data_IF_333572137857
#
_entry.id   IF_333572137857
#
_cell.length_a   1.000
_cell.length_b   1.000
_cell.length_c   1.000
_cell.angle_alpha   90.00
_cell.angle_beta   90.00
_cell.angle_gamma   90.00
#
_symmetry.space_group_name_H-M   'P 1'
#
loop_
_entity.id
_entity.type
_entity.pdbx_description
1 polymer ?
#
# COMPACT_ATOMS: atom_id res chain seq x y z
N UNK A 1 31.99 23.39 72.02
CA UNK A 1 31.42 22.12 72.52
C UNK A 1 31.69 21.28 70.91
N UNK A 2 32.43 20.18 71.20
CA UNK A 2 32.87 19.65 69.67
C UNK A 2 31.32 18.75 68.89
N UNK A 3 31.56 18.76 67.60
CA UNK A 3 30.66 18.12 66.53
C UNK A 3 31.82 17.00 65.85
N UNK A 4 31.48 16.18 65.35
CA UNK A 4 32.65 15.04 64.70
C UNK A 4 31.97 15.00 63.26
N UNK A 5 33.59 14.95 62.52
CA UNK A 5 32.88 15.00 61.25
C UNK A 5 32.87 13.76 60.48
N UNK A 6 31.74 13.45 59.97
CA UNK A 6 31.18 12.59 59.15
C UNK A 6 32.61 12.19 57.80
N UNK A 7 32.69 11.18 57.67
CA UNK A 7 33.87 10.83 56.52
C UNK A 7 32.90 10.80 55.37
N UNK A 8 33.55 11.08 53.85
CA UNK A 8 32.67 10.68 53.09
C UNK A 8 33.03 8.91 52.29
N UNK A 9 31.69 9.11 52.16
CA UNK A 9 31.11 7.37 51.32
C UNK A 9 32.05 6.93 50.32
N UNK A 10 32.87 6.52 50.19
CA UNK A 10 33.49 5.45 48.97
C UNK A 10 32.83 4.86 47.76
N UNK A 11 32.57 5.95 46.49
CA UNK A 11 31.98 5.67 45.65
C UNK A 11 32.69 4.47 45.02
N UNK A 12 32.14 3.34 45.02
CA UNK A 12 32.91 2.37 44.55
C UNK A 12 32.78 2.44 42.82
N UNK A 13 34.22 2.36 42.48
CA UNK A 13 34.86 2.80 40.90
C UNK A 13 34.31 1.46 40.62
N UNK A 14 33.32 1.54 39.31
CA UNK A 14 33.35 -0.13 38.71
C UNK A 14 34.28 0.26 37.47
N UNK A 15 35.15 -0.71 37.47
CA UNK A 15 35.87 -1.08 36.53
C UNK A 15 35.13 -1.62 35.58
N UNK A 16 35.25 -0.91 34.41
CA UNK A 16 34.78 -1.40 32.99
C UNK A 16 36.17 -1.56 32.41
N UNK A 17 36.73 -3.30 32.82
CA UNK A 17 37.92 -3.76 32.37
C UNK A 17 36.88 -4.72 31.15
N UNK A 18 37.25 -4.24 30.17
CA UNK A 18 36.70 -5.15 28.91
C UNK A 18 36.14 -4.02 27.90
N UNK A 19 36.82 -3.04 27.54
CA UNK A 19 35.99 -2.77 25.87
C UNK A 19 36.88 -3.17 25.21
N UNK A 20 36.03 -4.10 24.24
CA UNK A 20 36.33 -4.16 22.99
C UNK A 20 37.26 -3.43 22.12
N UNK A 21 37.94 -4.06 21.86
CA UNK A 21 38.89 -2.81 20.52
C UNK A 21 38.24 -1.51 19.55
N UNK A 22 37.69 -2.22 19.46
CA UNK A 22 36.57 -0.95 19.08
C UNK A 22 36.69 0.43 19.63
N UNK A 23 37.28 0.66 20.48
CA UNK A 23 37.12 2.20 20.40
C UNK A 23 38.56 2.57 20.75
N UNK A 24 39.52 1.97 20.44
CA UNK A 24 40.92 2.81 20.55
C UNK A 24 40.51 3.86 18.61
N UNK A 25 41.13 4.80 19.04
CA UNK A 25 41.27 6.13 18.19
C UNK A 25 41.49 5.51 16.59
N UNK A 26 41.05 4.80 15.74
CA UNK A 26 41.00 4.97 14.21
C UNK A 26 39.71 5.11 13.92
N UNK A 27 39.55 6.32 12.64
CA UNK A 27 38.81 6.88 12.19
C UNK A 27 37.72 5.60 11.77
N UNK A 28 36.13 5.58 12.39
CA UNK A 28 35.60 4.46 12.56
C UNK A 28 34.99 4.86 10.72
N UNK A 29 35.10 3.83 10.18
CA UNK A 29 34.41 4.12 8.37
C UNK A 29 32.97 3.40 8.76
N UNK A 30 32.19 3.99 9.18
CA UNK A 30 30.70 4.74 9.02
C UNK A 30 30.20 3.64 8.12
N UNK A 31 30.71 3.81 6.55
CA UNK A 31 30.21 2.71 5.53
C UNK A 31 30.53 1.52 5.63
N UNK A 32 31.53 1.11 5.86
CA UNK A 32 31.89 -0.12 6.07
C UNK A 32 31.30 -0.69 6.75
N UNK A 33 30.89 -0.22 8.21
CA UNK A 33 30.03 -0.17 9.48
C UNK A 33 28.78 -0.73 9.13
N UNK A 34 27.78 -0.01 7.98
CA UNK A 34 26.84 -0.15 7.17
C UNK A 34 26.69 -0.95 6.69
N UNK A 35 27.17 -1.22 5.65
CA UNK A 35 27.45 -2.53 4.94
C UNK A 35 27.29 -3.72 5.62
N UNK A 36 28.32 -3.82 6.55
CA UNK A 36 28.53 -5.06 7.52
C UNK A 36 27.10 -5.20 8.16
N UNK A 37 26.45 -3.91 8.66
CA UNK A 37 25.03 -4.08 8.85
C UNK A 37 24.10 -4.98 8.48
N UNK A 38 23.55 -4.62 7.35
CA UNK A 38 23.28 -5.11 6.01
C UNK A 38 22.96 -6.47 5.70
N UNK A 39 24.91 -6.90 5.59
CA UNK A 39 25.06 -8.20 5.56
C UNK A 39 24.52 -8.80 6.49
N UNK A 40 24.80 -8.64 7.83
CA UNK A 40 24.40 -9.75 8.78
C UNK A 40 22.66 -9.59 8.51
N UNK A 41 21.87 -9.02 8.64
CA UNK A 41 20.27 -8.85 8.04
C UNK A 41 19.81 -9.41 6.86
N UNK A 42 20.58 -9.33 5.52
CA UNK A 42 20.43 -10.32 4.49
C UNK A 42 20.73 -11.63 4.97
N UNK A 43 21.97 -12.37 5.55
CA UNK A 43 22.14 -13.51 6.11
C UNK A 43 21.18 -13.75 7.11
N UNK A 44 20.41 -12.90 7.79
CA UNK A 44 19.28 -13.71 9.07
C UNK A 44 18.30 -13.93 8.23
N UNK A 45 17.54 -12.97 7.29
CA UNK A 45 16.35 -13.03 5.65
C UNK A 45 16.86 -14.65 5.63
N UNK A 46 17.91 -14.74 5.34
CA UNK A 46 18.05 -16.36 4.23
C UNK A 46 18.31 -17.01 5.49
N UNK A 47 18.55 -17.45 6.52
CA UNK A 47 18.66 -18.32 7.38
C UNK A 47 16.63 -18.49 7.68
N UNK A 48 16.05 -17.04 7.87
CA UNK A 48 15.00 -17.53 8.45
C UNK A 48 14.09 -18.12 6.34
N UNK A 49 14.36 -17.99 5.90
CA UNK A 49 13.99 -18.40 4.35
C UNK A 49 14.18 -19.97 4.13
N UNK A 50 15.35 -20.43 5.00
CA UNK A 50 15.45 -22.08 4.88
C UNK A 50 14.72 -23.01 6.09
N UNK A 51 14.33 -21.96 6.93
CA UNK A 51 13.85 -22.60 8.01
C UNK A 51 12.43 -22.66 8.05
N UNK A 52 11.47 -21.91 6.29
CA UNK A 52 10.06 -21.80 6.30
C UNK A 52 9.93 -23.49 5.97
N UNK A 53 8.92 -23.81 6.63
CA UNK A 53 8.27 -25.33 6.84
C UNK A 53 6.65 -25.31 6.12
N UNK A 54 5.91 -26.09 6.97
CA UNK A 54 4.45 -26.76 6.71
C UNK A 54 3.89 -25.77 7.88
N UNK A 55 4.66 -25.32 8.80
CA UNK A 55 4.05 -24.58 10.18
C UNK A 55 3.95 -23.14 9.21
N UNK A 56 4.16 -22.65 8.32
CA UNK A 56 4.11 -21.38 7.71
C UNK A 56 2.41 -21.63 6.75
N UNK A 57 2.58 -22.71 6.36
CA UNK A 57 0.92 -23.29 5.79
C UNK A 57 -0.03 -23.03 6.88
N UNK A 58 0.62 -23.96 7.63
CA UNK A 58 -0.92 -23.98 8.70
C UNK A 58 -0.97 -22.89 9.73
N UNK A 59 -0.28 -21.25 9.36
CA UNK A 59 -0.56 -20.56 10.05
C UNK A 59 -1.38 -19.84 9.31
N UNK A 60 -1.09 -19.81 7.76
CA UNK A 60 -1.87 -18.82 6.78
C UNK A 60 -3.20 -19.74 6.80
N UNK A 61 -3.47 -21.16 6.63
CA UNK A 61 -4.43 -21.38 6.59
C UNK A 61 -5.43 -20.59 8.04
N UNK A 62 -5.17 -21.17 8.99
CA UNK A 62 -5.59 -20.90 10.67
C UNK A 62 -6.30 -19.30 10.49
N UNK A 63 -5.62 -18.57 10.12
CA UNK A 63 -5.92 -16.79 9.70
C UNK A 63 -6.86 -16.36 8.87
N UNK A 64 -6.72 -17.65 7.50
CA UNK A 64 -7.34 -17.49 6.27
C UNK A 64 -8.98 -17.54 7.29
N UNK A 65 -9.27 -18.88 7.53
CA UNK A 65 -10.38 -19.36 8.06
C UNK A 65 -10.57 -18.61 9.44
N UNK A 66 -10.56 -17.76 10.19
CA UNK A 66 -10.42 -17.21 11.46
C UNK A 66 -11.16 -15.68 10.42
N UNK A 67 -10.71 -15.11 9.44
CA UNK A 67 -11.02 -13.87 9.06
C UNK A 67 -12.63 -14.57 7.82
N UNK A 68 -12.73 -15.68 7.33
CA UNK A 68 -13.48 -16.12 6.69
C UNK A 68 -15.35 -16.55 7.92
N UNK A 69 -14.63 -16.31 9.01
CA UNK A 69 -15.72 -16.55 10.15
C UNK A 69 -15.94 -14.75 10.90
N UNK A 70 -15.75 -14.41 9.98
CA UNK A 70 -15.17 -12.82 10.29
C UNK A 70 -15.04 -12.18 12.11
N UNK A 71 -13.94 -13.02 12.14
CA UNK A 71 -13.14 -12.86 13.80
C UNK A 71 -11.74 -12.47 12.90
N UNK A 72 -11.27 -11.71 13.63
CA UNK A 72 -9.68 -10.95 13.72
C UNK A 72 -8.50 -11.67 14.01
N UNK A 73 -7.23 -11.26 13.74
CA UNK A 73 -6.15 -11.63 13.83
C UNK A 73 -5.70 -10.90 14.81
N UNK A 74 -5.37 -11.23 16.02
CA UNK A 74 -4.93 -10.33 16.98
C UNK A 74 -3.10 -10.45 17.27
N UNK A 75 -2.56 -9.06 16.81
CA UNK A 75 -0.98 -9.59 17.40
C UNK A 75 -0.75 -8.55 18.66
N UNK A 76 0.10 -9.75 18.73
CA UNK A 76 0.50 -9.23 20.48
C UNK A 76 2.29 -9.66 20.69
N UNK A 77 2.67 -8.05 21.03
CA UNK A 77 4.34 -8.19 21.25
C UNK A 77 4.66 -7.12 22.32
N UNK A 78 5.64 -6.90 23.04
CA UNK A 78 6.14 -5.79 23.78
C UNK A 78 7.83 -5.25 23.09
N UNK A 79 8.01 -4.31 23.45
CA UNK A 79 9.17 -3.38 23.23
C UNK A 79 9.35 -3.28 21.33
N UNK A 80 10.84 -4.00 21.12
CA UNK A 80 10.59 -3.76 19.35
C UNK A 80 9.85 -5.07 19.40
N UNK A 81 9.47 -5.97 19.64
CA UNK A 81 8.81 -7.07 18.97
C UNK A 81 7.47 -6.22 18.66
N UNK A 82 6.76 -5.90 19.44
CA UNK A 82 5.64 -4.72 19.45
C UNK A 82 5.57 -4.01 18.53
N UNK A 83 6.63 -3.11 18.57
CA UNK A 83 6.83 -1.81 17.20
C UNK A 83 6.71 -3.09 15.97
N UNK A 84 7.07 -4.19 15.69
CA UNK A 84 6.86 -4.89 14.75
C UNK A 84 5.59 -5.64 14.26
N UNK A 85 4.92 -6.21 15.74
CA UNK A 85 3.62 -6.42 15.37
C UNK A 85 2.30 -5.16 15.05
N UNK A 86 2.74 -4.35 15.34
CA UNK A 86 2.02 -3.02 15.28
C UNK A 86 2.34 -2.89 13.45
N UNK A 87 3.33 -2.74 13.03
CA UNK A 87 3.62 -2.84 11.58
C UNK A 87 2.93 -3.68 10.94
N UNK A 88 3.31 -5.31 11.34
CA UNK A 88 2.46 -6.56 11.10
C UNK A 88 0.76 -6.40 11.06
N UNK A 89 0.25 -5.81 12.07
CA UNK A 89 -1.42 -5.68 12.26
C UNK A 89 -1.95 -3.92 11.22
N UNK A 90 -1.18 -3.50 11.41
CA UNK A 90 -1.83 -2.77 9.91
C UNK A 90 -1.16 -3.07 8.46
N UNK A 91 -0.12 -3.67 8.34
CA UNK A 91 0.02 -4.50 6.70
C UNK A 91 -1.32 -5.67 6.57
N UNK A 92 -1.44 -6.08 7.50
CA UNK A 92 -2.73 -6.97 7.32
C UNK A 92 -3.96 -6.16 7.18
N UNK A 93 -4.48 -5.17 8.04
CA UNK A 93 -5.30 -4.60 8.00
C UNK A 93 -5.36 -3.69 6.59
N UNK A 94 -4.00 -2.95 6.13
CA UNK A 94 -4.29 -2.05 4.54
C UNK A 94 -4.59 -3.37 3.45
N UNK A 95 -4.41 -5.30 4.00
CA UNK A 95 -4.74 -5.90 2.84
C UNK A 95 -6.00 -6.40 2.84
N UNK A 96 -7.00 -5.87 3.66
CA UNK A 96 -8.02 -6.60 3.89
C UNK A 96 -8.49 -7.57 4.96
N UNK A 97 -7.32 -7.76 6.19
CA UNK A 97 -7.44 -8.90 6.74
C UNK A 97 -7.86 -7.48 8.46
N UNK A 98 -8.87 -7.86 8.75
CA UNK A 98 -9.38 -7.16 9.81
C UNK A 98 -8.37 -8.09 11.15
N UNK A 99 -7.43 -6.67 11.50
CA UNK A 99 -5.93 -7.35 12.57
C UNK A 99 -6.43 -5.78 13.54
N UNK A 100 -6.09 -6.45 14.65
CA UNK A 100 -5.75 -5.64 15.99
C UNK A 100 -3.86 -5.96 16.46
N UNK A 101 -3.79 -4.41 17.02
CA UNK A 101 -2.44 -4.52 17.74
C UNK A 101 -3.53 -4.38 19.18
N UNK A 102 -2.80 -5.60 20.24
CA UNK A 102 -2.81 -5.64 21.07
C UNK A 102 -1.65 -5.76 22.33
N UNK A 103 -1.03 -4.89 22.73
CA UNK A 103 -0.04 -4.18 23.98
C UNK A 103 0.04 -5.43 25.11
N UNK A 104 0.66 -6.19 24.98
CA UNK A 104 0.77 -7.26 25.74
C UNK A 104 0.74 -6.78 27.41
N UNK A 105 0.82 -5.47 28.09
CA UNK A 105 0.78 -4.85 29.17
C UNK A 105 -0.89 -4.30 29.42
N UNK A 106 -1.30 -3.67 28.37
CA UNK A 106 -2.74 -3.41 28.96
C UNK A 106 -3.41 -3.91 28.29
N UNK A 107 -3.54 -5.24 27.92
CA UNK A 107 -4.14 -6.71 27.39
C UNK A 107 -4.24 -6.91 29.26
N UNK A 108 -3.93 -6.65 30.29
CA UNK A 108 -3.68 -7.57 31.49
C UNK A 108 -4.27 -6.37 32.28
N UNK A 109 -4.70 -5.26 31.79
CA UNK A 109 -5.69 -3.91 32.74
C UNK A 109 -6.77 -3.58 32.09
N UNK A 110 -7.10 -5.03 31.20
CA UNK A 110 -8.46 -4.48 30.43
C UNK A 110 -8.93 -4.76 29.18
N UNK A 111 -7.35 -4.60 28.30
CA UNK A 111 -7.93 -4.58 26.84
C UNK A 111 -8.29 -5.70 26.19
N UNK A 112 -8.39 -6.48 26.94
CA UNK A 112 -8.27 -8.24 26.45
C UNK A 112 -9.81 -8.49 26.48
N UNK A 113 -10.48 -7.51 26.93
CA UNK A 113 -11.79 -7.30 26.19
C UNK A 113 -12.32 -7.09 24.76
N UNK A 114 -10.74 -6.92 23.78
CA UNK A 114 -10.93 -6.86 22.14
C UNK A 114 -11.14 -8.18 21.95
N UNK A 115 -10.67 -9.19 22.21
CA UNK A 115 -10.47 -10.47 22.52
C UNK A 115 -11.85 -11.25 21.81
N UNK A 116 -12.12 -12.59 20.95
CA UNK A 116 -13.67 -12.96 21.21
C UNK A 116 -12.91 -14.40 20.66
N UNK A 117 -14.42 -15.26 21.17
CA UNK A 117 -13.89 -16.73 20.54
C UNK A 117 -13.73 -16.87 18.90
N UNK A 118 -12.54 -17.67 18.50
CA UNK A 118 -12.55 -18.18 17.26
C UNK A 118 -11.68 -16.69 16.42
N UNK A 119 -11.47 -15.96 17.27
CA UNK A 119 -9.86 -15.14 16.96
C UNK A 119 -8.56 -15.82 17.10
N UNK A 120 -7.99 -15.13 16.13
CA UNK A 120 -6.53 -15.38 15.71
C UNK A 120 -5.53 -14.93 16.71
N UNK A 121 -4.57 -15.55 17.66
CA UNK A 121 -3.75 -14.01 18.14
C UNK A 121 -2.17 -14.75 17.70
N UNK A 122 -1.11 -13.40 16.73
CA UNK A 122 -0.27 -13.50 16.26
C UNK A 122 0.84 -12.94 17.46
N UNK A 123 1.60 -14.14 18.64
CA UNK A 123 2.55 -13.75 19.17
C UNK A 123 3.89 -13.40 18.71
N UNK A 124 4.40 -12.15 19.09
CA UNK A 124 5.69 -11.86 18.64
C UNK A 124 6.29 -11.66 19.93
N UNK A 125 7.42 -12.76 20.66
CA UNK A 125 8.81 -12.62 21.18
C UNK A 125 9.79 -13.35 20.94
N UNK A 126 10.82 -12.78 20.58
CA UNK A 126 12.58 -13.78 19.92
C UNK A 126 12.56 -14.74 20.95
N UNK A 127 12.78 -14.26 21.82
CA UNK A 127 13.36 -15.20 23.27
C UNK A 127 12.74 -16.24 23.46
N UNK A 128 11.26 -15.88 23.08
CA UNK A 128 9.62 -16.82 23.43
C UNK A 128 9.71 -16.60 25.60
N UNK A 129 10.07 -16.12 25.86
CA UNK A 129 10.38 -15.72 27.25
C UNK A 129 9.79 -14.57 28.02
N UNK A 130 9.32 -13.65 26.60
CA UNK A 130 8.88 -12.36 27.46
C UNK A 130 7.69 -12.63 28.54
N UNK A 131 8.03 -12.26 29.94
CA UNK A 131 7.30 -12.40 30.77
C UNK A 131 5.63 -12.24 30.60
N UNK A 132 5.63 -10.75 30.43
CA UNK A 132 4.22 -10.12 29.91
C UNK A 132 3.33 -10.63 28.78
N UNK A 133 4.42 -11.11 27.70
CA UNK A 133 3.83 -12.39 26.57
C UNK A 133 3.47 -13.39 27.68
N UNK A 134 3.90 -14.01 28.09
CA UNK A 134 3.80 -15.25 28.97
C UNK A 134 2.41 -15.48 29.71
N UNK A 135 1.95 -13.80 30.48
CA UNK A 135 1.10 -13.84 31.17
C UNK A 135 -0.02 -13.17 30.60
N UNK A 136 -0.11 -13.16 29.47
CA UNK A 136 -1.18 -13.25 28.55
C UNK A 136 -1.94 -14.75 27.69
N UNK A 137 -0.73 -15.86 27.61
CA UNK A 137 -1.22 -16.94 27.25
C UNK A 137 -2.39 -17.81 28.43
N UNK A 138 -2.31 -17.63 29.66
CA UNK A 138 -3.60 -17.86 30.12
C UNK A 138 -4.64 -17.53 30.03
N UNK A 139 -5.03 -15.97 30.50
CA UNK A 139 -6.41 -15.61 29.60
C UNK A 139 -6.82 -15.99 28.29
N UNK A 140 -5.86 -15.40 27.45
CA UNK A 140 -6.33 -15.64 26.22
C UNK A 140 -6.69 -17.01 25.64
N UNK A 141 -6.54 -18.49 26.56
CA UNK A 141 -6.89 -19.35 26.48
C UNK A 141 -8.40 -19.76 26.94
N UNK A 142 -8.65 -18.83 27.97
CA UNK A 142 -10.26 -18.89 28.09
C UNK A 142 -10.69 -18.47 26.87
N UNK A 143 -10.96 -18.37 26.07
CA UNK A 143 -11.15 -17.61 24.75
C UNK A 143 -11.06 -19.13 23.78
N UNK A 144 -11.60 -19.24 22.86
CA UNK A 144 -11.63 -20.41 22.10
C UNK A 144 -10.79 -19.46 20.34
N UNK A 145 -9.57 -19.43 20.92
CA UNK A 145 -8.66 -18.20 20.23
C UNK A 145 -7.82 -19.80 19.91
N UNK A 146 -7.33 -19.51 18.34
CA UNK A 146 -5.60 -20.08 18.17
C UNK A 146 -4.53 -19.00 18.12
N UNK A 147 -3.67 -19.95 18.74
CA UNK A 147 -2.00 -19.03 19.01
C UNK A 147 -1.36 -19.73 18.10
N UNK A 148 -0.35 -18.65 17.52
CA UNK A 148 0.59 -18.77 16.19
C UNK A 148 1.58 -17.64 17.12
N UNK A 149 2.91 -18.34 17.19
CA UNK A 149 3.82 -17.64 17.83
C UNK A 149 4.86 -17.09 16.58
N UNK A 150 5.44 -16.25 16.75
CA UNK A 150 6.78 -15.57 15.43
C UNK A 150 7.87 -15.79 17.02
N UNK A 151 8.85 -16.86 17.12
CA UNK A 151 10.16 -16.78 18.09
C UNK A 151 10.78 -17.64 17.69
N UNK A 152 12.58 -17.15 17.75
CA UNK A 152 13.89 -17.51 17.67
C UNK A 152 13.95 -18.93 18.59
N UNK A 153 12.80 -19.79 19.27
CA UNK A 153 13.73 -20.58 20.02
C UNK A 153 12.19 -21.55 20.25
N UNK A 154 11.84 -22.80 19.05
CA UNK A 154 10.82 -23.20 18.92
C UNK A 154 10.43 -24.05 20.69
N UNK A 155 11.37 -24.08 21.11
CA UNK A 155 11.83 -24.99 22.65
C UNK A 155 10.91 -24.18 23.69
N UNK A 156 10.62 -22.65 23.17
CA UNK A 156 10.50 -21.36 24.83
C UNK A 156 9.25 -21.65 24.90
N UNK A 157 8.77 -21.12 26.33
CA UNK A 157 7.69 -21.20 26.86
C UNK A 157 6.36 -21.00 25.63
N UNK A 158 6.74 -19.94 25.41
CA UNK A 158 5.90 -18.87 24.69
C UNK A 158 5.24 -20.11 23.51
N UNK A 159 6.80 -20.63 22.91
CA UNK A 159 6.46 -22.06 21.25
C UNK A 159 5.40 -23.20 21.90
N UNK A 160 5.76 -23.63 23.70
CA UNK A 160 4.67 -24.34 24.39
C UNK A 160 3.35 -24.43 24.03
N UNK A 161 3.45 -23.04 24.51
CA UNK A 161 1.69 -22.67 24.41
C UNK A 161 1.11 -22.25 23.27
N UNK A 162 1.52 -22.32 22.24
CA UNK A 162 1.32 -22.33 20.86
C UNK A 162 0.51 -23.38 19.91
N UNK A 163 -0.27 -23.08 19.18
CA UNK A 163 -1.01 -23.99 18.25
C UNK A 163 -0.04 -24.20 16.80
N UNK A 164 0.27 -23.62 16.38
CA UNK A 164 1.45 -23.35 15.64
C UNK A 164 3.11 -22.27 16.21
N UNK A 165 4.32 -22.49 15.37
CA UNK A 165 5.30 -21.71 15.82
C UNK A 165 5.98 -21.21 14.57
N UNK A 166 6.10 -19.98 14.22
CA UNK A 166 6.86 -19.86 13.16
C UNK A 166 8.06 -19.53 13.60
N UNK A 167 9.28 -20.22 13.19
CA UNK A 167 11.23 -19.86 13.51
C UNK A 167 11.36 -18.67 13.02
N UNK A 168 11.72 -17.88 13.64
CA UNK A 168 12.20 -16.14 13.33
C UNK A 168 14.01 -16.82 13.96
N UNK A 169 14.61 -17.31 14.52
CA UNK A 169 16.43 -17.93 14.54
C UNK A 169 17.36 -16.97 13.64
N UNK A 170 17.68 -16.00 14.05
CA UNK A 170 18.68 -15.46 13.29
C UNK A 170 20.39 -15.67 13.60
N UNK A 171 21.20 -15.90 13.12
CA UNK A 171 22.46 -16.50 13.35
C UNK A 171 23.28 -15.29 14.58
N UNK A 172 22.93 -14.09 14.46
CA UNK A 172 23.18 -13.26 15.36
C UNK A 172 22.60 -11.73 15.30
N UNK A 173 22.60 -11.03 16.09
CA UNK A 173 22.13 -9.33 16.30
C UNK A 173 23.38 -8.33 15.47
N UNK A 174 23.22 -7.47 14.76
CA UNK A 174 24.12 -6.89 14.15
C UNK A 174 24.71 -5.77 14.74
N UNK A 175 24.15 -5.25 16.36
CA UNK A 175 24.44 -4.90 17.60
C UNK A 175 26.17 -5.59 17.51
N UNK A 176 26.96 -4.74 18.54
CA UNK A 176 28.19 -5.56 18.54
C UNK A 176 28.50 -6.12 19.44
N UNK A 177 27.54 -6.15 20.37
CA UNK A 177 27.18 -6.94 21.93
C UNK A 177 26.04 -8.15 21.76
N UNK A 178 25.61 -8.19 20.18
CA UNK A 178 24.40 -8.74 20.08
C UNK A 178 23.35 -8.92 20.99
N UNK A 179 23.20 -7.59 21.73
CA UNK A 179 21.97 -7.78 22.67
C UNK A 179 21.12 -7.07 21.76
N UNK A 180 21.08 -5.79 21.23
CA UNK A 180 20.16 -4.79 20.28
C UNK A 180 19.81 -5.35 19.42
N UNK A 181 18.24 -6.17 19.48
CA UNK A 181 17.57 -6.41 18.13
C UNK A 181 17.36 -5.79 17.07
N UNK A 182 18.13 -6.32 15.99
CA UNK A 182 18.29 -5.64 14.38
C UNK A 182 17.79 -6.84 13.74
N UNK A 183 18.96 -7.62 13.11
CA UNK A 183 18.66 -8.77 12.78
C UNK A 183 17.63 -9.36 13.02
N UNK A 184 16.87 -9.93 13.90
CA UNK A 184 15.94 -10.64 14.26
C UNK A 184 14.52 -10.06 14.27
N UNK A 185 14.80 -8.50 14.78
CA UNK A 185 13.28 -7.73 14.33
C UNK A 185 13.27 -7.56 12.30
N UNK A 186 13.81 -6.97 11.92
CA UNK A 186 14.13 -7.51 10.51
C UNK A 186 13.78 -8.50 10.02
N UNK A 187 13.99 -9.73 10.55
CA UNK A 187 13.77 -11.26 9.83
C UNK A 187 11.90 -11.56 10.23
N UNK A 188 11.80 -11.20 11.85
CA UNK A 188 9.93 -11.16 12.15
C UNK A 188 9.13 -9.97 11.04
N UNK A 189 9.82 -8.71 10.71
CA UNK A 189 9.15 -7.87 10.50
C UNK A 189 8.99 -8.38 8.46
N UNK A 190 10.25 -9.10 8.11
CA UNK A 190 9.90 -9.87 6.71
C UNK A 190 8.94 -11.45 6.32
N UNK A 191 8.66 -12.00 7.56
CA UNK A 191 8.14 -13.39 7.82
C UNK A 191 6.50 -12.70 7.97
N UNK A 192 6.55 -11.60 8.44
CA UNK A 192 5.14 -10.76 8.94
C UNK A 192 4.60 -10.44 7.61
N UNK A 193 5.35 -9.32 7.01
CA UNK A 193 5.10 -9.38 5.57
C UNK A 193 4.71 -10.55 4.27
N UNK A 194 5.57 -11.75 4.48
CA UNK A 194 4.99 -12.63 3.76
C UNK A 194 4.18 -13.34 4.03
N UNK A 195 3.38 -13.42 5.53
CA UNK A 195 1.93 -13.67 6.28
C UNK A 195 0.79 -12.99 5.12
N UNK A 196 0.80 -11.62 5.48
CA UNK A 196 0.41 -10.75 5.12
C UNK A 196 0.07 -11.07 3.85
N UNK A 197 0.93 -11.27 2.43
CA UNK A 197 0.76 -11.79 1.49
C UNK A 197 0.05 -12.51 0.82
N UNK A 198 0.38 -13.47 1.66
CA UNK A 198 0.11 -15.26 1.24
C UNK A 198 -1.57 -15.17 1.84
N UNK A 199 -1.94 -14.72 2.97
CA UNK A 199 -3.11 -14.56 3.32
C UNK A 199 -3.72 -13.85 1.99
N UNK A 200 -3.65 -12.26 1.60
CA UNK A 200 -3.84 -11.66 0.72
C UNK A 200 -4.12 -12.20 -0.60
N UNK A 201 -3.33 -13.38 -1.04
CA UNK A 201 -3.53 -14.27 -2.01
C UNK A 201 -4.61 -15.53 -2.09
N UNK A 202 -4.44 -15.98 -0.65
CA UNK A 202 -5.72 -16.88 -0.11
C UNK A 202 -7.06 -16.53 0.10
N UNK A 203 -7.21 -15.00 -0.49
CA UNK A 203 -8.59 -14.86 0.19
C UNK A 203 -8.70 -13.97 -1.19
N UNK A 204 -8.03 -14.31 -2.29
CA UNK A 204 -8.58 -14.08 -3.42
C UNK A 204 -8.71 -12.59 -3.49
N UNK A 205 -8.01 -11.44 -2.90
CA UNK A 205 -7.88 -9.56 -2.50
C UNK A 205 -7.70 -9.33 -3.87
N UNK A 206 -8.26 -8.27 -4.52
CA UNK A 206 -7.91 -7.73 -5.74
C UNK A 206 -7.98 -6.40 -5.56
N UNK A 207 -6.86 -5.64 -6.23
CA UNK A 207 -6.55 -4.00 -6.85
C UNK A 207 -8.00 -3.13 -6.46
N UNK A 208 -8.89 -3.76 -6.79
CA UNK A 208 -10.32 -2.79 -6.60
C UNK A 208 -10.87 -2.86 -4.66
N UNK A 209 -10.42 -3.71 -3.96
CA UNK A 209 -10.38 -3.93 -2.80
C UNK A 209 -9.30 -3.28 -2.04
N UNK A 210 -8.11 -3.17 -2.57
CA UNK A 210 -7.27 -2.05 -2.03
C UNK A 210 -7.04 -0.91 -2.16
N UNK A 211 -8.36 -0.27 -3.17
CA UNK A 211 -8.45 1.01 -3.22
C UNK A 211 -9.32 1.28 -2.36
N UNK A 212 -10.72 0.29 -2.48
CA UNK A 212 -11.39 0.75 -0.70
C UNK A 212 -11.32 1.15 -0.03
N UNK A 213 -10.00 0.45 0.33
CA UNK A 213 -8.93 0.16 1.88
C UNK A 213 -8.47 1.88 1.61
N UNK A 214 -8.15 2.60 0.72
CA UNK A 214 -6.97 3.28 0.48
C UNK A 214 -7.65 4.44 -0.51
N UNK A 215 -9.32 5.04 -0.16
CA UNK A 215 -9.68 6.22 -0.70
C UNK A 215 -9.27 7.29 -0.75
N UNK A 216 -7.90 7.60 -0.33
CA UNK A 216 -7.54 8.81 -0.24
C UNK A 216 -5.65 9.18 -0.71
N UNK A 217 -5.32 7.99 -0.79
CA UNK A 217 -4.36 7.44 -1.73
C UNK A 217 -4.18 7.73 -2.95
N UNK A 218 -3.03 7.91 -3.64
CA UNK A 218 -2.53 8.44 -5.24
C UNK A 218 -3.33 6.92 -5.66
N UNK A 219 -2.80 5.96 -5.43
CA UNK A 219 -3.25 4.41 -5.33
C UNK A 219 -4.79 4.41 -5.70
N UNK A 220 -5.49 4.23 -4.85
CA UNK A 220 -6.45 4.52 -4.50
C UNK A 220 -7.07 5.07 -5.40
N UNK A 221 -7.13 6.98 -5.89
CA UNK A 221 -7.78 7.27 -6.33
C UNK A 221 -7.51 6.83 -7.41
N UNK A 222 -6.49 6.89 -8.34
CA UNK A 222 -6.21 5.85 -9.76
C UNK A 222 -6.49 4.85 -10.08
N UNK A 223 -7.33 4.19 -9.20
CA UNK A 223 -7.71 2.90 -9.00
C UNK A 223 -9.64 3.08 -8.91
N UNK A 224 -10.07 4.41 -8.40
CA UNK A 224 -11.89 4.17 -8.21
C UNK A 224 -12.28 5.39 -9.19
N UNK A 225 -10.91 6.40 -9.53
CA UNK A 225 -12.09 7.37 -10.27
C UNK A 225 -12.26 6.88 -11.80
N UNK A 226 -13.39 7.23 -12.40
CA UNK A 226 -13.67 6.77 -13.64
C UNK A 226 -13.94 8.03 -14.38
N UNK A 227 -14.23 7.67 -15.72
CA UNK A 227 -13.79 8.92 -16.65
C UNK A 227 -14.85 9.93 -16.57
N UNK A 228 -15.71 9.46 -16.38
CA UNK A 228 -17.63 9.96 -16.29
C UNK A 228 -17.28 10.97 -14.84
N UNK A 229 -16.59 10.71 -13.84
CA UNK A 229 -16.33 11.74 -12.59
C UNK A 229 -15.35 12.70 -13.08
N UNK A 230 -14.56 13.02 -14.43
CA UNK A 230 -13.75 13.84 -14.84
C UNK A 230 -13.86 14.41 -16.28
N UNK A 231 -14.66 13.78 -17.21
CA UNK A 231 -15.00 14.43 -17.95
C UNK A 231 -15.56 16.16 -17.98
N UNK A 232 -15.54 16.88 -19.05
CA UNK A 232 -16.16 17.84 -19.47
C UNK A 232 -17.53 17.39 -20.19
N UNK A 233 -18.63 17.67 -19.28
CA UNK A 233 -20.11 17.08 -20.33
C UNK A 233 -20.99 18.42 -20.19
N UNK A 234 -21.98 17.72 -20.91
CA UNK A 234 -23.32 19.29 -20.74
C UNK A 234 -22.78 20.23 -21.73
N UNK A 235 -22.56 21.15 -21.50
CA UNK A 235 -22.19 22.46 -22.34
C UNK A 235 -20.62 22.71 -22.27
N UNK A 236 -20.09 21.88 -21.82
CA UNK A 236 -18.55 22.04 -21.92
C UNK A 236 -18.38 21.20 -22.67
N UNK A 237 -19.33 20.40 -23.52
CA UNK A 237 -19.44 19.09 -24.76
C UNK A 237 -19.67 19.91 -26.07
N UNK A 238 -18.76 20.12 -26.73
CA UNK A 238 -19.02 19.92 -28.30
C UNK A 238 -19.47 18.86 -28.82
N UNK A 239 -20.61 19.26 -29.55
CA UNK A 239 -21.19 18.08 -30.34
C UNK A 239 -21.64 18.79 -31.68
N UNK A 240 -21.35 18.36 -32.67
CA UNK A 240 -22.43 18.83 -34.03
C UNK A 240 -22.46 17.52 -35.21
N UNK A 241 -23.21 17.79 -36.15
CA UNK A 241 -23.58 16.56 -37.16
C UNK A 241 -22.52 17.01 -38.15
N UNK A 242 -22.54 16.26 -39.07
CA UNK A 242 -21.44 15.84 -40.13
C UNK A 242 -21.68 17.36 -41.29
N UNK A 243 -22.73 17.60 -41.34
CA UNK A 243 -23.20 18.53 -42.46
C UNK A 243 -22.85 20.22 -41.98
N UNK A 244 -22.20 20.26 -40.18
CA UNK A 244 -22.38 21.72 -39.92
C UNK A 244 -20.86 22.24 -40.41
N UNK A 245 -20.84 23.40 -40.92
CA UNK A 245 -19.58 24.16 -41.57
C UNK A 245 -18.30 24.06 -40.29
N UNK A 246 -17.60 24.00 -40.79
CA UNK A 246 -16.33 24.56 -39.86
C UNK A 246 -16.53 26.09 -38.85
N UNK A 247 -17.24 26.98 -39.20
CA UNK A 247 -17.19 28.28 -38.55
C UNK A 247 -18.56 27.92 -37.63
N UNK A 248 -19.00 27.33 -37.88
CA UNK A 248 -20.52 27.19 -36.52
C UNK A 248 -19.67 25.78 -35.89
N UNK A 249 -19.02 24.98 -36.20
CA UNK A 249 -18.18 23.86 -34.81
C UNK A 249 -17.15 24.90 -34.28
N UNK A 250 -16.39 25.97 -34.69
CA UNK A 250 -15.70 26.89 -33.87
C UNK A 250 -16.85 27.49 -32.88
N UNK A 251 -17.62 28.53 -33.68
CA UNK A 251 -18.78 28.65 -32.45
C UNK A 251 -18.88 27.65 -31.42
N UNK A 252 -19.57 26.10 -31.56
CA UNK A 252 -19.66 25.69 -30.69
C UNK A 252 -18.42 24.71 -29.65
N UNK A 253 -17.34 24.82 -30.48
CA UNK A 253 -15.67 24.95 -29.82
C UNK A 253 -15.70 25.89 -28.73
N UNK A 254 -15.97 27.03 -29.00
CA UNK A 254 -15.55 28.53 -27.99
C UNK A 254 -16.56 28.13 -26.95
N UNK A 255 -17.99 28.08 -26.89
CA UNK A 255 -19.27 27.86 -26.17
C UNK A 255 -18.93 27.02 -25.11
N UNK A 256 -18.18 25.90 -25.56
CA UNK A 256 -17.79 24.76 -24.64
C UNK A 256 -16.40 24.96 -24.22
N UNK A 257 -16.17 26.10 -24.35
CA UNK A 257 -14.54 26.23 -24.47
C UNK A 257 -13.61 24.48 -24.09
N UNK A 258 -13.19 24.32 -25.24
CA UNK A 258 -13.47 22.63 -25.57
C UNK A 258 -11.96 22.67 -26.94
N UNK A 259 -11.16 22.44 -26.87
CA UNK A 259 -10.62 22.33 -28.19
C UNK A 259 -10.71 21.37 -29.31
N UNK A 260 -11.86 20.73 -28.94
CA UNK A 260 -12.36 19.72 -30.30
C UNK A 260 -13.61 19.85 -30.26
N UNK A 261 -14.65 19.24 -30.89
CA UNK A 261 -16.03 19.13 -31.02
C UNK A 261 -15.96 17.34 -31.71
N UNK A 262 -17.28 16.86 -30.85
CA UNK A 262 -17.34 15.77 -31.44
C UNK A 262 -18.24 15.73 -32.94
N UNK A 263 -17.97 14.83 -33.67
CA UNK A 263 -19.28 14.74 -35.05
C UNK A 263 -19.47 13.44 -34.86
N UNK A 264 -20.84 13.56 -34.68
CA UNK A 264 -21.93 12.67 -35.04
C UNK A 264 -22.72 12.28 -36.34
N UNK A 265 -23.36 10.85 -36.58
CA UNK A 265 -24.08 10.72 -37.48
C UNK A 265 -25.52 11.18 -37.53
N UNK A 266 -26.40 11.34 -38.01
CA UNK A 266 -27.73 10.76 -38.30
C UNK A 266 -28.52 10.09 -37.07
N UNK A 267 -27.83 9.35 -36.45
CA UNK A 267 -28.55 8.30 -35.56
C UNK A 267 -27.46 8.26 -34.08
N UNK A 268 -26.76 9.65 -33.94
CA UNK A 268 -25.97 10.44 -32.61
C UNK A 268 -24.91 9.55 -32.19
N UNK A 269 -24.00 8.69 -33.37
CA UNK A 269 -23.19 8.08 -33.14
C UNK A 269 -21.75 8.95 -33.36
N UNK A 270 -20.58 8.44 -32.70
CA UNK A 270 -19.29 9.05 -33.13
C UNK A 270 -19.05 8.58 -34.38
N UNK A 271 -18.83 9.57 -35.31
CA UNK A 271 -17.95 9.67 -36.73
C UNK A 271 -16.54 9.89 -36.82
N UNK A 272 -16.58 11.24 -36.11
CA UNK A 272 -15.05 12.00 -36.56
C UNK A 272 -14.95 13.09 -35.21
N UNK A 273 -13.88 13.71 -35.56
CA UNK A 273 -13.57 14.82 -34.21
C UNK A 273 -12.71 15.40 -35.16
N UNK A 274 -13.37 17.29 -34.84
CA UNK A 274 -12.26 18.32 -35.48
C UNK A 274 -11.55 18.68 -34.42
N UNK A 275 -10.48 19.29 -33.85
CA UNK A 275 -9.80 19.99 -33.21
C UNK A 275 -9.18 21.44 -33.45
N UNK A 276 -8.58 21.92 -32.79
CA UNK A 276 -7.64 23.29 -32.78
C UNK A 276 -6.33 23.05 -33.82
N UNK A 277 -5.75 21.74 -33.95
CA UNK A 277 -4.69 21.03 -34.79
C UNK A 277 -5.30 20.73 -35.95
N UNK A 278 -6.33 20.55 -36.42
CA UNK A 278 -7.10 19.85 -37.39
C UNK A 278 -7.20 21.74 -38.12
N UNK A 279 -8.07 22.30 -37.04
CA UNK A 279 -7.68 23.99 -37.66
C UNK A 279 -6.76 24.71 -38.43
N UNK A 280 -5.75 24.58 -37.59
CA UNK A 280 -4.04 25.09 -37.80
C UNK A 280 -3.64 24.35 -39.25
N UNK A 281 -3.87 22.87 -39.31
CA UNK A 281 -2.89 22.51 -40.64
C UNK A 281 -3.85 22.82 -41.82
N UNK A 282 -5.70 22.75 -41.90
CA UNK A 282 -6.37 23.03 -43.00
C UNK A 282 -5.84 24.45 -43.58
N UNK A 283 -5.97 25.18 -42.50
CA UNK A 283 -5.77 26.80 -42.68
C UNK A 283 -4.73 27.28 -43.44
N UNK A 284 -3.79 26.10 -43.47
CA UNK A 284 -2.26 26.71 -44.05
C UNK A 284 -2.20 26.06 -45.67
N UNK A 285 -3.43 25.68 -45.59
CA UNK A 285 -3.16 24.92 -46.95
C UNK A 285 -4.64 24.91 -47.83
N UNK A 286 -5.35 25.33 -47.31
CA UNK A 286 -6.93 26.07 -47.83
C UNK A 286 -7.35 27.48 -47.46
N UNK A 287 -7.78 28.24 -48.57
CA UNK A 287 -8.17 29.50 -47.89
C UNK A 287 -9.51 29.61 -47.38
N UNK A 288 -10.61 28.80 -48.09
CA UNK A 288 -11.93 29.03 -48.02
C UNK A 288 -12.10 27.66 -46.63
N UNK A 289 -11.57 27.42 -45.58
CA UNK A 289 -11.77 26.12 -44.54
C UNK A 289 -12.91 25.99 -43.78
N UNK A 290 -13.42 27.64 -43.61
CA UNK A 290 -14.69 28.07 -42.63
C UNK A 290 -15.82 27.66 -43.44
N UNK A 291 -16.14 27.54 -44.97
CA UNK A 291 -17.39 27.46 -45.07
C UNK A 291 -17.75 25.78 -45.70
N UNK A 292 -16.76 25.32 -45.32
CA UNK A 292 -16.25 23.41 -45.75
C UNK A 292 -17.32 22.59 -44.20
N UNK A 293 -18.05 21.82 -44.98
CA UNK A 293 -18.54 20.94 -43.75
C UNK A 293 -17.54 20.31 -43.29
N UNK A 294 -18.03 20.07 -42.15
CA UNK A 294 -16.87 19.02 -40.97
C UNK A 294 -16.71 17.92 -41.40
N UNK A 295 -17.47 16.83 -42.09
CA UNK A 295 -17.01 16.00 -43.20
C UNK A 295 -16.47 15.54 -43.76
N UNK A 296 -15.66 16.63 -44.39
CA UNK A 296 -15.11 17.01 -45.33
C UNK A 296 -13.48 16.96 -44.58
N UNK A 297 -13.22 17.09 -43.64
CA UNK A 297 -12.12 18.05 -42.73
C UNK A 297 -11.67 17.36 -41.43
N UNK A 298 -12.69 16.57 -40.81
CA UNK A 298 -12.57 15.74 -39.54
C UNK A 298 -11.64 14.38 -39.88
N UNK A 299 -11.09 14.15 -38.78
CA UNK A 299 -10.49 13.25 -38.63
C UNK A 299 -11.02 12.04 -38.22
N UNK A 300 -11.47 10.86 -39.11
CA UNK A 300 -12.58 9.64 -39.35
C UNK A 300 -11.95 8.69 -37.93
N UNK A 301 -13.32 8.19 -37.41
CA UNK A 301 -12.74 7.33 -36.28
C UNK A 301 -12.06 7.87 -34.77
N UNK A 302 -12.31 8.45 -34.28
CA UNK A 302 -11.31 8.97 -33.80
C UNK A 302 -10.77 8.52 -32.47
N UNK A 303 -9.96 8.39 -31.98
CA UNK A 303 -9.59 8.02 -30.25
C UNK A 303 -10.30 8.20 -29.31
N UNK A 304 -11.28 7.09 -28.65
CA UNK A 304 -12.11 7.59 -27.47
C UNK A 304 -12.06 6.30 -26.88
N UNK A 305 -12.72 6.47 -25.41
CA UNK A 305 -12.84 5.65 -24.14
C UNK A 305 -13.95 5.79 -23.72
N UNK A 306 -14.32 5.02 -22.85
CA UNK A 306 -15.78 4.32 -22.60
C UNK A 306 -15.82 5.50 -21.11
N UNK A 307 -17.43 5.95 -21.01
CA UNK A 307 -17.57 6.92 -19.17
C UNK A 307 -17.17 6.10 -18.45
N UNK A 308 -17.22 4.83 -18.52
CA UNK A 308 -17.14 4.00 -17.10
C UNK A 308 -15.43 3.28 -17.37
N UNK A 309 -14.79 3.79 -17.94
CA UNK A 309 -13.47 3.60 -17.92
C UNK A 309 -13.08 4.47 -16.69
N UNK A 310 -11.62 3.59 -16.09
CA UNK A 310 -10.91 4.22 -14.77
C UNK A 310 -9.91 5.44 -15.90
N UNK A 311 -9.97 6.59 -15.18
CA UNK A 311 -9.40 7.51 -15.09
C UNK A 311 -8.15 7.53 -16.06
N UNK A 312 -7.04 6.59 -15.06
CA UNK A 312 -5.85 5.67 -15.35
C UNK A 312 -6.17 5.40 -16.81
N UNK A 313 -6.98 4.63 -17.23
CA UNK A 313 -6.91 4.13 -18.48
C UNK A 313 -6.78 5.57 -19.95
N UNK A 314 -7.41 6.81 -19.29
CA UNK A 314 -7.76 8.04 -20.39
C UNK A 314 -5.78 8.28 -20.11
N UNK A 315 -4.94 8.41 -18.56
CA UNK A 315 -3.58 8.53 -19.30
C UNK A 315 -3.09 8.08 -19.94
N UNK A 316 -3.26 6.70 -19.76
CA UNK A 316 -2.27 6.01 -21.27
C UNK A 316 -2.32 5.94 -21.91
N UNK A 317 -3.87 6.50 -22.86
CA UNK A 317 -4.06 6.93 -24.12
C UNK A 317 -3.85 8.30 -24.29
N UNK A 318 -3.45 9.26 -23.71
CA UNK A 318 -2.85 10.46 -23.75
C UNK A 318 -1.34 9.97 -24.00
N UNK A 319 -0.33 9.24 -23.35
CA UNK A 319 1.07 9.38 -23.64
C UNK A 319 0.98 8.57 -24.56
N UNK A 320 0.00 7.47 -25.11
CA UNK A 320 0.23 6.36 -26.41
C UNK A 320 0.01 7.35 -27.36
N UNK A 321 -0.72 8.21 -27.58
CA UNK A 321 -1.66 8.55 -28.99
C UNK A 321 -1.14 9.92 -28.87
N UNK A 322 -0.69 10.77 -28.12
CA UNK A 322 0.32 12.43 -28.31
C UNK A 322 -1.11 13.01 -28.30
N UNK A 323 -1.85 13.16 -27.66
CA UNK A 323 -3.57 13.52 -28.04
C UNK A 323 -3.70 14.91 -26.78
N UNK A 324 -4.38 16.09 -26.70
CA UNK A 324 -5.06 16.64 -25.57
C UNK A 324 -5.77 16.45 -25.40
N UNK A 325 -6.63 16.32 -26.26
CA UNK A 325 -8.49 15.53 -26.03
C UNK A 325 -9.08 14.53 -26.25
N UNK A 326 -9.72 13.95 -25.24
CA UNK A 326 -10.19 12.35 -25.39
C UNK A 326 -11.49 12.36 -25.47
N UNK A 327 -12.28 11.83 -26.37
CA UNK A 327 -13.62 11.86 -26.66
C UNK A 327 -14.07 11.11 -26.03
N UNK A 328 -15.36 10.96 -25.07
CA UNK A 328 -15.42 10.04 -24.31
C UNK A 328 -17.15 9.52 -24.93
N UNK A 329 -17.26 8.06 -24.98
CA UNK A 329 -18.52 7.49 -25.65
C UNK A 329 -19.36 7.03 -24.43
N UNK A 330 -20.27 6.83 -24.72
CA UNK A 330 -21.03 5.96 -23.53
C UNK A 330 -21.46 4.29 -24.14
N UNK A 331 -22.17 3.69 -23.64
CA UNK A 331 -22.42 1.76 -24.34
C UNK A 331 -22.65 2.09 -25.92
N UNK A 332 -23.70 3.21 -26.11
CA UNK A 332 -24.24 3.19 -28.09
C UNK A 332 -23.64 3.76 -28.78
N UNK A 333 -22.11 4.34 -27.88
CA UNK A 333 -21.04 4.71 -29.15
C UNK A 333 -21.50 6.67 -29.04
N UNK A 334 -21.90 7.10 -28.46
CA UNK A 334 -22.47 8.65 -28.44
C UNK A 334 -21.47 9.40 -27.79
N UNK A 335 -21.42 10.48 -28.14
CA UNK A 335 -20.15 11.22 -27.23
C UNK A 335 -20.83 11.93 -26.25
N UNK A 336 -20.64 11.78 -24.95
CA UNK A 336 -20.79 11.95 -23.66
C UNK A 336 -20.43 13.29 -23.08
N UNK A 337 -19.05 13.52 -23.70
CA UNK A 337 -18.24 14.20 -22.67
C UNK A 337 -16.87 14.28 -23.69
N UNK A 338 -15.97 14.73 -22.98
CA UNK A 338 -14.27 15.12 -23.47
C UNK A 338 -13.66 15.33 -21.96
N UNK A 339 -12.37 14.74 -22.21
CA UNK A 339 -11.15 14.89 -21.30
C UNK A 339 -10.19 15.46 -22.02
N UNK A 340 -9.76 16.65 -21.63
CA UNK A 340 -8.61 17.85 -21.89
C UNK A 340 -7.59 17.00 -20.86
N UNK A 341 -6.42 17.13 -21.66
CA UNK A 341 -4.91 16.28 -20.80
C UNK A 341 -5.13 17.46 -19.58
N UNK A 342 -5.50 18.93 -19.69
CA UNK A 342 -5.07 19.72 -18.21
C UNK A 342 -5.77 19.62 -17.35
N UNK A 343 -6.99 19.05 -17.34
CA UNK A 343 -7.53 18.51 -16.45
C UNK A 343 -7.38 17.39 -15.65
N UNK A 344 -6.44 16.72 -16.12
CA UNK A 344 -6.06 15.38 -14.85
C UNK A 344 -5.50 15.99 -13.68
N UNK A 345 -4.40 17.21 -13.94
CA UNK A 345 -4.10 17.41 -12.59
C UNK A 345 -5.15 17.45 -11.20
N UNK A 346 -5.72 18.54 -11.60
CA UNK A 346 -6.85 18.56 -10.77
C UNK A 346 -8.00 17.55 -9.93
N UNK A 347 -7.84 16.37 -10.37
CA UNK A 347 -8.35 15.39 -10.07
C UNK A 347 -7.21 14.38 -9.18
N UNK A 348 -5.60 14.48 -9.23
CA UNK A 348 -4.41 13.85 -8.74
C UNK A 348 -4.62 12.97 -9.40
N UNK A 349 -4.70 12.70 -10.79
CA UNK A 349 -4.79 10.86 -11.33
C UNK A 349 -3.41 11.18 -11.90
N UNK A 350 -2.97 11.96 -11.61
CA UNK A 350 -1.03 12.09 -12.43
C UNK A 350 -0.26 11.80 -10.98
#
# INVERSE_FOLDING_TARGET
MNAPGGSPSSRAKVQIENSPAYWQAGVMDHLARARQVLDIEMAALKAVRQQLDGAFSAAVQIMVETLRQRSKIIVVGIGKSGNIGQKIAATLTSTGSTSVFLHGVDALHGDLGIVNDGDAVLALSYSGETEEVLNLLGPLKRFSVKIISMTGSVKSSLARYSDVVLNVKVPKEACPFNLAPTASTTAMLALGDALAMAILEARGFREKDYARHHPSGAIGRALLVKVCNIMRDGNRNAVAGEKVTVKEALLLMCQAKSGSVSIVNGRGKLVGVFTDGDLRRHTAEERDILAKPLASVMTRNPVCIRDQALAVEALKIFNQRNIDDLIVVNARREPVGVIDLQDLPKFKVM
#
